data_IF_890647656392
#
_entry.id   IF_890647656392
#
_cell.length_a   1.000
_cell.length_b   1.000
_cell.length_c   1.000
_cell.angle_alpha   90.00
_cell.angle_beta   90.00
_cell.angle_gamma   90.00
#
_symmetry.space_group_name_H-M   'P 1'
#
loop_
_entity.id
_entity.type
_entity.pdbx_description
1 polymer ?
#
# COMPACT_ATOMS: atom_id res chain seq x y z
N UNK A 1 23.32 9.11 -35.36
CA UNK A 1 22.14 8.07 -34.17
C UNK A 1 20.95 9.11 -34.39
N UNK A 2 19.89 9.59 -34.89
CA UNK A 2 19.18 10.15 -34.03
C UNK A 2 18.50 9.47 -32.67
N UNK A 3 18.33 10.35 -31.63
CA UNK A 3 18.30 9.79 -30.42
C UNK A 3 16.62 9.94 -30.16
N UNK A 4 15.66 9.46 -31.05
CA UNK A 4 14.46 9.63 -31.09
C UNK A 4 14.00 9.89 -29.16
N UNK A 5 13.33 10.61 -29.28
CA UNK A 5 13.18 11.13 -27.77
C UNK A 5 12.38 9.94 -27.01
N UNK A 6 13.06 9.41 -25.73
CA UNK A 6 12.22 8.05 -25.01
C UNK A 6 11.05 8.84 -24.70
N UNK A 7 10.05 7.76 -25.12
CA UNK A 7 8.94 7.74 -24.53
C UNK A 7 8.39 7.58 -22.91
N UNK A 8 8.58 7.68 -22.18
CA UNK A 8 8.02 7.64 -20.81
C UNK A 8 6.78 7.64 -20.80
N UNK A 9 5.70 6.45 -20.09
CA UNK A 9 4.62 6.34 -19.54
C UNK A 9 4.48 6.99 -18.79
N UNK A 10 3.02 7.85 -18.12
CA UNK A 10 2.75 8.05 -16.65
C UNK A 10 2.94 7.85 -15.70
N UNK A 11 3.18 6.28 -15.33
CA UNK A 11 3.74 6.00 -14.49
C UNK A 11 4.95 5.68 -14.36
N UNK A 12 5.89 5.58 -14.95
CA UNK A 12 7.28 5.33 -15.07
C UNK A 12 7.77 6.92 -14.61
N UNK A 13 7.14 8.62 -15.50
CA UNK A 13 7.38 9.51 -15.14
C UNK A 13 7.08 10.07 -13.58
N UNK A 14 6.13 9.27 -12.72
CA UNK A 14 5.63 9.42 -11.50
C UNK A 14 6.68 8.79 -10.83
N UNK A 15 6.68 6.78 -11.20
CA UNK A 15 8.01 6.67 -10.63
C UNK A 15 9.60 6.89 -10.28
N UNK A 16 10.03 7.91 -11.39
CA UNK A 16 11.34 8.46 -11.36
C UNK A 16 10.96 9.77 -10.21
N UNK A 17 9.94 10.33 -10.33
CA UNK A 17 9.54 11.53 -8.98
C UNK A 17 10.00 10.84 -8.06
N UNK A 18 8.87 10.11 -7.91
CA UNK A 18 9.16 9.21 -6.20
C UNK A 18 10.66 8.82 -5.69
N UNK A 19 11.89 8.41 -7.23
CA UNK A 19 13.08 8.29 -6.68
C UNK A 19 14.00 9.84 -6.21
N UNK A 20 13.44 10.41 -7.20
CA UNK A 20 14.00 11.58 -6.94
C UNK A 20 13.76 12.26 -5.55
N UNK A 21 12.94 12.19 -5.02
CA UNK A 21 12.06 12.63 -3.46
C UNK A 21 12.56 11.51 -2.19
N UNK A 22 12.72 10.35 -2.69
CA UNK A 22 12.91 9.27 -1.94
C UNK A 22 14.44 9.35 -1.75
N UNK A 23 15.03 9.78 -2.64
CA UNK A 23 16.87 9.85 -2.60
C UNK A 23 16.97 11.37 -1.66
N UNK A 24 16.31 12.02 -1.55
CA UNK A 24 17.04 12.72 -0.86
C UNK A 24 16.54 12.86 0.24
N UNK A 25 15.82 12.16 1.18
CA UNK A 25 15.82 11.05 1.86
C UNK A 25 16.40 10.03 2.89
N UNK A 26 17.11 9.52 1.66
CA UNK A 26 18.04 7.88 1.50
C UNK A 26 19.52 8.77 1.88
N UNK A 27 19.65 10.52 1.43
CA UNK A 27 21.10 11.26 1.58
C UNK A 27 20.90 11.37 2.93
N UNK A 28 19.72 11.99 3.52
CA UNK A 28 19.71 12.36 4.86
C UNK A 28 20.40 11.08 5.63
N UNK A 29 19.15 10.45 5.63
CA UNK A 29 19.47 8.52 6.23
C UNK A 29 21.03 8.56 6.43
N UNK A 30 21.65 8.68 4.94
CA UNK A 30 23.13 8.42 5.12
C UNK A 30 24.33 9.32 5.60
N UNK A 31 24.51 10.82 5.35
CA UNK A 31 24.82 11.87 5.94
C UNK A 31 24.75 11.51 7.66
N UNK A 32 23.59 11.55 8.10
CA UNK A 32 23.23 11.54 9.78
C UNK A 32 23.44 10.13 10.27
N UNK A 33 23.47 9.22 9.74
CA UNK A 33 23.59 7.87 10.28
C UNK A 33 24.35 6.57 9.75
N UNK A 34 25.25 7.43 8.80
CA UNK A 34 25.97 6.24 8.38
C UNK A 34 25.82 5.23 7.73
N UNK A 35 24.35 5.29 7.19
CA UNK A 35 23.83 4.21 6.54
C UNK A 35 22.83 4.41 5.60
N UNK A 36 23.09 3.51 4.41
CA UNK A 36 21.94 3.79 3.58
C UNK A 36 22.56 3.95 1.89
N UNK A 37 23.93 4.27 1.78
CA UNK A 37 24.44 4.17 0.44
C UNK A 37 23.90 3.11 -0.58
N UNK A 38 24.08 2.09 0.16
CA UNK A 38 22.82 1.09 -1.08
C UNK A 38 21.85 1.76 -1.53
N UNK A 39 20.80 1.75 -0.96
CA UNK A 39 20.00 2.31 -1.37
C UNK A 39 19.76 3.44 -2.36
N UNK A 40 20.62 4.61 -2.89
CA UNK A 40 21.03 5.04 -3.70
C UNK A 40 21.60 4.19 -4.77
N UNK A 41 22.58 3.16 -4.41
CA UNK A 41 22.83 2.59 -5.97
C UNK A 41 21.70 1.96 -6.45
N UNK A 42 20.90 0.99 -5.39
CA UNK A 42 19.49 0.60 -6.08
C UNK A 42 18.42 1.44 -6.71
N UNK A 43 18.59 2.57 -6.04
CA UNK A 43 17.60 3.48 -7.14
C UNK A 43 18.00 3.68 -8.06
N UNK A 44 19.50 4.06 -8.51
CA UNK A 44 20.07 4.28 -10.05
C UNK A 44 20.06 3.03 -10.73
N UNK A 45 19.98 1.82 -10.21
CA UNK A 45 20.00 0.84 -10.83
C UNK A 45 18.30 0.59 -11.59
N UNK A 46 16.91 0.69 -10.35
CA UNK A 46 15.73 0.93 -11.04
C UNK A 46 15.53 2.16 -11.97
N UNK A 47 16.17 3.03 -11.67
CA UNK A 47 16.19 4.18 -12.92
C UNK A 47 16.75 3.91 -14.14
N UNK A 48 18.06 3.19 -14.46
CA UNK A 48 18.59 2.40 -15.63
C UNK A 48 17.72 1.52 -15.93
N UNK A 49 16.69 0.51 -15.26
CA UNK A 49 15.93 -0.23 -15.61
C UNK A 49 14.43 0.22 -16.22
N UNK A 50 13.94 1.62 -15.85
CA UNK A 50 12.87 2.21 -16.00
C UNK A 50 13.19 2.84 -17.97
N UNK A 51 14.66 3.25 -17.32
CA UNK A 51 14.98 4.41 -18.85
C UNK A 51 15.34 2.84 -20.27
N UNK A 52 15.54 1.99 -19.71
CA UNK A 52 15.95 0.84 -20.80
C UNK A 52 14.57 0.01 -21.08
N UNK A 53 13.42 0.33 -20.39
CA UNK A 53 12.30 -0.16 -20.99
C UNK A 53 11.34 0.60 -21.72
N UNK A 54 11.65 1.94 -20.95
CA UNK A 54 11.24 2.92 -21.98
C UNK A 54 11.89 3.31 -23.34
N UNK A 55 13.26 3.22 -23.51
CA UNK A 55 14.10 3.09 -24.75
C UNK A 55 13.39 1.55 -25.60
N UNK A 56 13.23 0.52 -25.62
CA UNK A 56 12.89 -0.82 -26.16
C UNK A 56 11.12 -0.31 -26.68
N UNK A 57 10.59 0.10 -25.55
CA UNK A 57 9.11 0.61 -25.54
C UNK A 57 8.30 1.78 -26.50
N UNK A 58 9.94 2.81 -26.86
CA UNK A 58 9.28 3.68 -27.65
C UNK A 58 9.57 3.45 -29.52
N UNK A 59 10.22 1.85 -29.30
CA UNK A 59 10.89 1.18 -30.49
C UNK A 59 9.48 0.56 -31.37
N UNK A 60 9.25 -0.32 -30.30
CA UNK A 60 7.94 -1.04 -29.92
C UNK A 60 6.52 -1.13 -29.49
N UNK A 61 5.69 -0.25 -30.35
CA UNK A 61 4.59 0.37 -29.61
C UNK A 61 3.62 -1.32 -29.45
N UNK A 62 4.01 -2.13 -28.69
CA UNK A 62 3.16 -3.54 -29.02
C UNK A 62 2.96 -3.85 -27.24
N UNK A 63 1.17 -3.81 -27.08
CA UNK A 63 0.56 -4.04 -26.43
C UNK A 63 1.22 -4.93 -24.94
N UNK A 64 2.32 -5.68 -24.81
CA UNK A 64 2.58 -6.61 -24.00
C UNK A 64 3.91 -6.02 -23.60
N UNK A 65 4.78 -5.00 -24.03
CA UNK A 65 5.45 -4.34 -23.82
C UNK A 65 4.87 -3.19 -22.59
N UNK A 66 4.23 -2.90 -23.03
CA UNK A 66 3.50 -1.40 -22.38
C UNK A 66 3.38 -2.39 -20.84
N UNK A 67 2.35 -3.42 -20.79
CA UNK A 67 2.17 -4.45 -19.85
C UNK A 67 3.41 -4.68 -19.00
N UNK A 68 4.40 -5.31 -19.53
CA UNK A 68 6.13 -5.52 -18.34
C UNK A 68 6.44 -4.36 -18.08
N UNK A 69 5.98 -3.05 -18.60
CA UNK A 69 6.89 -1.69 -17.61
C UNK A 69 5.83 -1.73 -16.63
N UNK A 70 4.38 -1.61 -16.91
CA UNK A 70 3.92 -1.61 -15.52
C UNK A 70 3.93 -2.84 -14.31
N UNK A 71 4.02 -4.01 -14.85
CA UNK A 71 4.44 -4.95 -13.93
C UNK A 71 5.78 -4.82 -13.10
N UNK A 72 6.63 -4.48 -14.22
CA UNK A 72 8.15 -4.21 -13.47
C UNK A 72 7.89 -3.28 -11.96
N UNK A 73 7.25 -2.12 -12.92
CA UNK A 73 6.77 -0.77 -11.78
C UNK A 73 6.13 -1.70 -10.89
N UNK A 74 4.73 -2.50 -10.46
CA UNK A 74 3.99 -3.13 -9.90
C UNK A 74 5.22 -3.79 -8.85
N UNK A 75 5.67 -4.74 -9.44
CA UNK A 75 6.70 -5.59 -8.45
C UNK A 75 8.11 -4.92 -7.23
N UNK A 76 8.01 -3.46 -7.92
CA UNK A 76 8.96 -2.98 -7.14
C UNK A 76 8.48 -2.61 -5.38
N UNK A 77 7.39 -2.82 -5.70
CA UNK A 77 6.42 -2.64 -4.33
C UNK A 77 6.80 -3.74 -3.18
N UNK A 78 7.46 -5.27 -4.04
CA UNK A 78 7.73 -5.65 -2.31
C UNK A 78 9.59 -5.27 -2.03
N UNK A 79 9.75 -4.09 -2.82
CA UNK A 79 11.10 -3.37 -2.49
C UNK A 79 11.02 -2.41 -1.32
N UNK A 80 9.85 -1.56 -1.78
CA UNK A 80 9.52 -0.26 -1.57
C UNK A 80 9.39 -0.14 0.07
N UNK A 81 8.07 -1.08 0.11
CA UNK A 81 7.44 -1.48 1.25
C UNK A 81 8.43 -2.01 2.78
N UNK A 82 9.42 -2.75 2.66
CA UNK A 82 9.90 -2.97 3.44
C UNK A 82 11.03 -1.67 3.53
N UNK A 83 11.53 -0.96 2.47
CA UNK A 83 12.27 0.17 2.45
C UNK A 83 11.92 1.32 3.61
N UNK A 84 11.04 1.54 3.86
CA UNK A 84 10.17 2.43 4.77
C UNK A 84 10.39 2.62 5.99
N UNK A 85 10.81 1.42 6.75
CA UNK A 85 11.31 0.61 7.76
C UNK A 85 12.90 1.22 8.00
N UNK A 86 13.75 1.43 6.55
CA UNK A 86 15.20 1.77 6.75
C UNK A 86 14.95 3.44 7.00
N UNK A 87 13.84 4.40 6.93
CA UNK A 87 14.00 5.57 6.91
C UNK A 87 13.07 5.88 8.31
N UNK A 88 12.21 5.55 8.53
CA UNK A 88 11.45 5.88 9.74
C UNK A 88 11.86 4.74 11.55
N UNK A 89 12.82 4.09 11.18
CA UNK A 89 12.95 3.56 12.60
C UNK A 89 14.21 4.70 12.97
N UNK A 90 14.43 5.47 12.69
CA UNK A 90 15.37 6.31 13.43
C UNK A 90 14.73 7.53 14.18
N UNK A 91 13.24 7.20 13.94
CA UNK A 91 12.71 8.29 14.33
C UNK A 91 11.39 7.61 15.20
N UNK A 92 10.73 8.77 16.33
CA UNK A 92 9.84 8.15 17.15
C UNK A 92 8.50 7.34 16.81
N UNK A 93 8.52 6.59 17.53
CA UNK A 93 7.17 5.77 16.93
C UNK A 93 5.73 6.11 17.72
N UNK A 94 4.47 6.55 16.52
CA UNK A 94 3.76 7.15 17.10
C UNK A 94 2.48 5.93 17.36
N UNK A 95 2.60 4.28 17.61
CA UNK A 95 1.59 3.43 17.85
C UNK A 95 0.88 3.59 19.62
N UNK A 96 1.74 4.85 20.35
CA UNK A 96 1.28 4.99 21.74
C UNK A 96 -0.05 5.77 21.11
N UNK A 97 -0.16 6.66 20.39
CA UNK A 97 -1.32 7.76 19.97
C UNK A 97 -2.28 6.95 19.60
N UNK A 98 -2.21 6.09 18.51
CA UNK A 98 -3.19 5.17 17.91
C UNK A 98 -3.85 4.23 18.69
N UNK A 99 -3.28 3.63 19.24
CA UNK A 99 -3.56 2.49 20.61
C UNK A 99 -4.67 3.52 21.48
N UNK A 100 -4.44 4.85 21.92
CA UNK A 100 -5.07 5.41 22.74
C UNK A 100 -6.19 6.23 22.11
N UNK A 101 -6.41 6.28 20.74
CA UNK A 101 -7.55 6.62 19.89
C UNK A 101 -8.22 5.54 19.70
N UNK A 102 -8.02 4.48 19.55
CA UNK A 102 -8.83 3.57 19.42
C UNK A 102 -9.68 3.22 20.95
N UNK A 103 -8.92 3.38 21.81
CA UNK A 103 -9.52 3.27 23.47
C UNK A 103 -10.09 4.06 23.78
N UNK A 104 -10.15 5.49 23.47
CA UNK A 104 -10.88 6.45 23.67
C UNK A 104 -12.20 6.39 22.88
N UNK A 105 -11.98 5.83 21.45
CA UNK A 105 -13.23 5.22 20.77
C UNK A 105 -14.27 3.90 21.14
N UNK A 106 -13.30 3.28 21.73
CA UNK A 106 -14.32 2.03 22.11
C UNK A 106 -14.13 1.45 23.89
N UNK A 107 -13.30 2.44 24.16
CA UNK A 107 -12.73 1.17 25.70
C UNK A 107 -11.80 0.11 25.96
N UNK A 108 -11.88 -0.34 24.59
CA UNK A 108 -11.10 -1.67 24.68
C UNK A 108 -9.92 -1.15 23.39
N UNK A 109 -9.25 -2.44 22.98
CA UNK A 109 -8.46 -2.50 21.64
C UNK A 109 -8.95 -3.27 20.80
N UNK A 110 -9.66 -3.02 19.50
CA UNK A 110 -10.04 -3.96 18.42
C UNK A 110 -9.74 -4.56 18.34
N UNK A 111 -8.30 -4.57 17.99
CA UNK A 111 -6.68 -5.24 16.91
C UNK A 111 -6.37 -6.68 18.11
N UNK A 112 -6.66 -6.50 19.54
CA UNK A 112 -6.56 -7.58 20.48
C UNK A 112 -7.78 -8.41 20.84
N UNK A 113 -9.29 -8.08 20.59
CA UNK A 113 -10.32 -8.69 21.48
C UNK A 113 -11.25 -9.11 20.31
N UNK A 114 -10.77 -8.78 18.93
CA UNK A 114 -11.84 -9.82 17.93
C UNK A 114 -11.21 -10.65 17.48
N UNK A 115 -9.76 -11.13 17.72
CA UNK A 115 -9.45 -12.86 17.52
C UNK A 115 -9.60 -13.66 18.70
N UNK A 116 -9.83 -12.73 19.75
CA UNK A 116 -9.92 -13.45 21.08
C UNK A 116 -11.57 -13.73 20.86
N UNK A 117 -12.40 -12.98 20.41
CA UNK A 117 -13.95 -13.15 20.47
C UNK A 117 -14.16 -14.45 19.89
N UNK A 118 -13.63 -14.65 17.83
CA UNK A 118 -13.92 -15.40 17.35
C UNK A 118 -12.27 -15.94 16.91
N UNK A 119 -12.55 -17.14 18.41
CA UNK A 119 -10.92 -17.85 18.23
C UNK A 119 -10.78 -18.94 17.25
N UNK A 120 -12.16 -19.53 16.20
CA UNK A 120 -12.47 -20.97 15.72
C UNK A 120 -11.42 -20.89 14.12
N UNK A 121 -10.61 -22.10 14.24
CA UNK A 121 -9.89 -22.17 12.90
C UNK A 121 -10.17 -21.49 11.55
N UNK A 122 -11.61 -21.95 11.20
CA UNK A 122 -12.16 -21.62 9.79
C UNK A 122 -12.41 -20.11 9.97
N UNK A 123 -12.41 -19.35 11.21
CA UNK A 123 -13.09 -18.00 10.96
C UNK A 123 -11.39 -17.31 10.94
N UNK A 124 -10.58 -17.64 11.55
CA UNK A 124 -9.02 -17.30 11.62
C UNK A 124 -8.18 -17.29 10.10
N UNK A 125 -8.81 -18.59 9.23
CA UNK A 125 -8.74 -18.95 7.96
C UNK A 125 -8.95 -18.25 6.98
N UNK A 126 -10.75 -17.75 7.43
CA UNK A 126 -11.36 -16.59 6.89
C UNK A 126 -10.06 -15.16 6.69
N UNK A 127 -9.78 -14.90 7.60
CA UNK A 127 -9.44 -13.65 7.82
C UNK A 127 -8.12 -13.48 7.30
N UNK A 128 -7.03 -14.68 7.14
CA UNK A 128 -6.21 -15.05 6.80
C UNK A 128 -6.34 -14.87 5.20
N UNK A 129 -7.06 -15.72 4.90
CA UNK A 129 -7.63 -15.22 2.83
C UNK A 129 -7.81 -13.83 2.63
N UNK A 130 -8.64 -13.63 3.32
CA UNK A 130 -8.94 -11.67 3.27
C UNK A 130 -7.83 -10.96 3.13
N UNK A 131 -6.40 -11.25 3.99
CA UNK A 131 -5.49 -10.66 3.70
C UNK A 131 -4.57 -10.63 3.21
N UNK A 132 -4.14 -11.95 2.54
CA UNK A 132 -3.59 -12.09 1.16
C UNK A 132 -4.43 -11.82 -0.05
N UNK A 133 -5.52 -11.55 -0.01
CA UNK A 133 -6.43 -11.11 -0.89
C UNK A 133 -6.08 -9.80 -1.62
N UNK A 134 -5.48 -8.97 -0.49
CA UNK A 134 -5.32 -8.22 -1.22
C UNK A 134 -4.52 -7.38 -2.21
N UNK A 135 -3.12 -8.08 -2.66
CA UNK A 135 -2.66 -8.35 -3.86
C UNK A 135 -3.42 -8.99 -5.15
N UNK A 136 -4.05 -9.69 -4.86
CA UNK A 136 -4.88 -10.84 -6.13
C UNK A 136 -5.80 -9.56 -6.58
N UNK A 137 -6.06 -8.99 -5.23
CA UNK A 137 -7.80 -7.98 -5.83
C UNK A 137 -7.17 -6.86 -6.82
N UNK A 138 -5.74 -6.01 -6.65
CA UNK A 138 -5.35 -5.38 -7.30
C UNK A 138 -4.89 -5.88 -8.87
N UNK A 139 -4.36 -6.73 -8.83
CA UNK A 139 -3.67 -7.53 -10.07
C UNK A 139 -4.88 -7.87 -10.81
N UNK A 140 -5.52 -8.79 -10.64
CA UNK A 140 -6.94 -8.97 -11.16
C UNK A 140 -7.56 -7.83 -11.76
N UNK A 141 -7.89 -6.62 -10.86
CA UNK A 141 -8.60 -5.49 -11.27
C UNK A 141 -7.82 -4.99 -12.60
N UNK A 142 -6.62 -4.56 -12.05
CA UNK A 142 -6.14 -3.77 -12.95
C UNK A 142 -5.48 -4.74 -14.80
N UNK A 143 -5.36 -5.92 -14.55
CA UNK A 143 -5.66 -6.87 -15.85
C UNK A 143 -7.07 -6.89 -16.49
N UNK A 144 -8.00 -6.55 -15.89
CA UNK A 144 -9.42 -6.59 -15.93
C UNK A 144 -9.20 -5.33 -17.37
N UNK A 145 -9.45 -4.33 -16.55
CA UNK A 145 -9.00 -3.05 -17.52
C UNK A 145 -7.97 -3.00 -18.42
N UNK A 146 -6.82 -3.55 -18.70
CA UNK A 146 -5.87 -3.73 -19.61
C UNK A 146 -6.40 -4.40 -20.45
N UNK A 147 -7.12 -5.25 -20.39
CA UNK A 147 -8.19 -6.10 -21.87
C UNK A 147 -9.22 -5.61 -21.84
N UNK A 148 -9.61 -4.83 -21.33
CA UNK A 148 -11.46 -4.23 -21.32
C UNK A 148 -11.38 -2.43 -21.78
N UNK A 149 -10.43 -1.91 -21.64
CA UNK A 149 -10.10 -0.60 -21.76
C UNK A 149 -8.78 -0.14 -21.01
N UNK A 150 -7.78 -0.19 -22.39
CA UNK A 150 -6.53 0.15 -21.85
C UNK A 150 -6.06 1.59 -21.75
N UNK A 151 -7.12 2.16 -22.49
CA UNK A 151 -7.06 3.71 -21.85
C UNK A 151 -7.31 4.21 -20.25
N UNK A 152 -8.56 3.44 -19.86
CA UNK A 152 -8.49 3.36 -18.29
C UNK A 152 -7.43 2.53 -17.63
N UNK A 153 -7.12 1.70 -18.06
CA UNK A 153 -5.72 0.78 -17.16
C UNK A 153 -5.18 1.76 -17.20
N UNK A 154 -4.36 2.57 -17.49
CA UNK A 154 -3.67 3.48 -17.39
C UNK A 154 -3.23 4.32 -16.63
N UNK A 155 -4.41 5.00 -16.55
CA UNK A 155 -5.02 5.88 -15.76
C UNK A 155 -5.47 4.80 -14.03
N UNK A 156 -5.76 3.61 -14.02
CA UNK A 156 -6.01 3.05 -12.73
C UNK A 156 -4.10 2.44 -12.53
N UNK A 157 -3.54 1.82 -13.08
CA UNK A 157 -1.89 1.64 -12.77
C UNK A 157 -1.94 3.30 -11.86
N UNK A 158 -1.97 4.40 -13.32
CA UNK A 158 -1.37 5.15 -12.76
C UNK A 158 -1.88 6.02 -11.08
N UNK A 159 -3.15 5.95 -10.69
CA UNK A 159 -3.86 5.97 -9.52
C UNK A 159 -3.42 4.98 -8.65
N UNK A 160 -3.25 3.62 -8.53
CA UNK A 160 -2.56 2.87 -7.91
C UNK A 160 -0.96 3.11 -6.92
N UNK A 161 -0.24 3.33 -8.47
CA UNK A 161 1.27 3.89 -8.25
C UNK A 161 1.09 4.72 -7.22
N UNK A 162 0.64 6.31 -7.87
CA UNK A 162 0.59 6.87 -7.08
C UNK A 162 0.11 7.12 -5.45
N UNK A 163 -0.65 6.11 -4.99
CA UNK A 163 -1.36 6.00 -3.93
C UNK A 163 -0.40 5.40 -3.09
N UNK A 164 -0.15 4.38 -3.55
CA UNK A 164 1.36 3.31 -2.60
C UNK A 164 2.57 4.79 -2.67
N UNK A 165 3.01 5.32 -3.37
CA UNK A 165 3.90 6.33 -3.39
C UNK A 165 3.90 7.45 -2.11
N UNK A 166 2.27 8.09 -2.22
CA UNK A 166 2.37 9.09 -0.61
C UNK A 166 1.74 8.34 0.15
N UNK A 167 1.35 6.69 0.62
CA UNK A 167 1.35 5.67 1.65
C UNK A 167 2.85 5.84 1.89
N UNK A 168 3.81 5.46 1.34
CA UNK A 168 5.15 5.51 1.37
C UNK A 168 5.95 6.61 2.31
N UNK A 169 5.40 7.72 1.53
CA UNK A 169 5.92 9.55 2.32
C UNK A 169 5.37 9.30 3.68
N UNK A 170 3.68 9.30 3.39
CA UNK A 170 3.94 9.01 5.19
C UNK A 170 3.65 8.11 6.27
N UNK A 171 4.34 6.96 5.91
CA UNK A 171 5.22 6.24 6.92
C UNK A 171 6.19 6.50 7.26
N UNK A 172 7.24 7.38 6.45
CA UNK A 172 8.54 8.22 6.99
C UNK A 172 8.05 8.94 7.55
N UNK A 173 6.95 9.40 7.28
CA UNK A 173 5.96 11.04 8.01
C UNK A 173 5.62 10.91 9.99
N UNK A 174 5.05 9.46 9.83
CA UNK A 174 4.34 8.89 10.92
C UNK A 174 4.39 7.43 11.17
N UNK A 175 5.99 7.19 11.48
CA UNK A 175 6.38 6.39 12.30
C UNK A 175 5.21 5.17 13.05
N UNK A 176 4.72 4.37 12.57
CA UNK A 176 3.89 3.53 13.77
C UNK A 176 4.36 1.63 12.65
N UNK A 177 4.27 1.33 13.47
CA UNK A 177 4.92 -0.46 13.73
C UNK A 177 3.23 -1.48 13.49
N UNK A 178 2.12 -1.03 14.04
CA UNK A 178 1.25 -1.73 14.41
C UNK A 178 1.05 -2.59 15.72
N UNK A 179 -0.07 -2.75 16.18
CA UNK A 179 -0.51 -3.31 17.30
C UNK A 179 0.38 -4.84 17.22
N UNK A 180 0.38 -5.42 16.10
CA UNK A 180 1.13 -6.70 16.56
C UNK A 180 2.77 -6.64 16.75
N UNK A 181 3.32 -5.33 17.09
CA UNK A 181 4.13 -5.11 17.59
C UNK A 181 4.12 -4.20 18.34
N UNK A 182 3.33 -3.36 18.67
CA UNK A 182 3.93 -2.53 19.87
C UNK A 182 2.86 -3.19 21.52
N UNK A 183 1.87 -4.12 21.05
CA UNK A 183 0.98 -4.69 22.43
C UNK A 183 2.23 -5.57 22.96
N UNK A 184 2.80 -6.22 22.46
CA UNK A 184 3.54 -7.34 22.85
C UNK A 184 4.44 -6.47 24.17
N UNK A 185 5.00 -5.38 23.68
CA UNK A 185 5.69 -4.67 24.79
C UNK A 185 5.07 -4.07 25.92
N UNK A 186 4.09 -4.20 26.13
CA UNK A 186 2.89 -3.62 27.06
C UNK A 186 2.45 -4.31 28.03
N UNK A 187 2.81 -3.66 29.42
CA UNK A 187 1.86 -5.07 30.25
C UNK A 187 -0.02 -5.13 30.13
N UNK A 188 -0.64 -6.00 30.01
CA UNK A 188 -1.48 -6.31 30.16
C UNK A 188 -2.47 -5.52 31.16
N UNK A 189 -2.22 -4.66 32.28
CA UNK A 189 -2.93 -3.94 32.92
C UNK A 189 -2.73 -2.75 32.56
N UNK A 190 -1.62 -2.22 31.94
CA UNK A 190 -1.68 -0.97 31.20
C UNK A 190 -2.42 -1.35 30.32
N UNK A 191 -2.89 -1.61 29.10
CA UNK A 191 -3.54 -1.89 28.13
C UNK A 191 -5.20 -1.58 28.79
N UNK A 192 -5.63 -2.49 30.07
CA UNK A 192 -6.59 -2.30 30.29
C UNK A 192 -7.39 -1.48 31.34
N UNK A 193 -6.03 -0.78 31.53
CA UNK A 193 -5.77 1.05 31.99
C UNK A 193 -6.38 1.94 31.32
N UNK A 194 -5.95 2.00 29.59
CA UNK A 194 -5.77 2.74 28.61
C UNK A 194 -4.36 3.37 28.55
N UNK A 195 -3.45 3.13 29.39
CA UNK A 195 -2.26 3.81 29.49
C UNK A 195 -1.05 2.81 28.07
N UNK A 196 -0.71 4.02 27.37
CA UNK A 196 -0.23 3.38 26.49
C UNK A 196 1.27 4.65 26.55
N UNK A 197 2.14 3.54 26.84
CA UNK A 197 3.37 4.06 27.02
C UNK A 197 4.45 5.06 25.48
N UNK A 198 5.29 6.25 24.99
CA UNK A 198 6.22 5.95 23.83
C UNK A 198 6.67 5.02 24.23
N UNK A 199 7.52 4.12 22.94
CA UNK A 199 8.61 3.24 22.68
C UNK A 199 9.62 3.99 22.52
N UNK A 200 9.79 5.03 22.11
CA UNK A 200 10.61 6.15 21.24
C UNK A 200 11.18 4.83 19.94
N UNK A 201 12.72 4.78 20.20
CA UNK A 201 13.42 4.35 19.28
C UNK A 201 13.16 2.64 19.35
N UNK A 202 12.43 1.91 20.01
CA UNK A 202 12.60 0.47 20.27
C UNK A 202 12.58 -0.20 19.06
N UNK A 203 11.81 -0.21 17.97
CA UNK A 203 12.04 -0.57 17.02
C UNK A 203 12.93 -0.23 15.99
N UNK A 204 14.14 0.82 16.27
CA UNK A 204 14.95 0.69 15.41
C UNK A 204 16.39 -0.50 15.11
N UNK A 205 15.89 -1.27 15.96
CA UNK A 205 16.72 -2.65 16.20
C UNK A 205 15.43 -4.09 16.78
N UNK A 206 14.61 -3.84 17.06
CA UNK A 206 13.75 -4.95 17.85
C UNK A 206 12.40 -4.74 17.28
N UNK A 207 12.15 -6.09 16.13
CA UNK A 207 11.10 -6.20 15.40
C UNK A 207 10.15 -7.77 15.38
N UNK A 208 10.05 -8.65 16.62
CA UNK A 208 9.39 -9.57 16.66
C UNK A 208 7.53 -9.39 16.60
N UNK A 209 6.98 -10.29 15.72
CA UNK A 209 5.73 -9.47 15.33
C UNK A 209 4.89 -11.02 16.53
N UNK A 210 4.22 -10.14 17.77
CA UNK A 210 2.72 -11.16 17.69
C UNK A 210 2.09 -11.75 17.22
N UNK A 211 1.70 -12.88 17.03
CA UNK A 211 0.92 -14.29 16.29
C UNK A 211 0.01 -14.10 17.59
N UNK A 212 -1.05 -13.36 17.12
CA UNK A 212 -2.32 -13.24 17.49
C UNK A 212 -3.65 -14.30 17.20
N UNK A 213 -3.10 -15.20 16.13
CA UNK A 213 -4.13 -16.07 15.36
C UNK A 213 -4.00 -17.36 16.03
N UNK A 214 -4.70 -18.54 16.09
CA UNK A 214 -4.76 -19.90 16.29
C UNK A 214 -3.46 -20.44 15.32
N UNK A 215 -2.51 -21.34 15.79
CA UNK A 215 -1.58 -22.04 14.95
C UNK A 215 -2.44 -23.04 14.04
N UNK A 216 -1.63 -23.13 13.05
CA UNK A 216 -2.22 -24.08 11.74
C UNK A 216 -3.32 -23.36 10.55
N UNK A 217 -3.40 -24.09 9.72
CA UNK A 217 -4.07 -23.61 8.79
C UNK A 217 -3.07 -23.19 7.54
N UNK A 218 -3.76 -23.39 6.13
CA UNK A 218 -3.05 -22.91 5.08
C UNK A 218 -2.73 -21.81 4.66
N UNK A 219 -3.97 -20.85 4.68
CA UNK A 219 -3.52 -19.64 4.59
C UNK A 219 -3.03 -18.88 5.61
N UNK A 220 -2.55 -19.47 7.05
CA UNK A 220 -1.57 -18.72 7.81
C UNK A 220 -0.83 -19.16 7.45
N UNK A 221 -0.51 -20.49 7.09
CA UNK A 221 0.96 -20.72 6.43
C UNK A 221 1.69 -19.83 5.48
N UNK A 222 0.37 -19.36 4.60
CA UNK A 222 1.07 -18.56 2.94
C UNK A 222 1.43 -17.29 3.63
N UNK A 223 0.59 -17.07 4.79
CA UNK A 223 0.53 -15.74 5.03
C UNK A 223 1.99 -15.05 5.80
N UNK A 224 2.28 -16.24 6.60
CA UNK A 224 3.77 -16.31 7.48
C UNK A 224 5.15 -16.55 6.83
N UNK A 225 4.92 -16.92 6.00
CA UNK A 225 5.75 -16.92 4.76
C UNK A 225 5.83 -15.38 4.05
N UNK A 226 4.66 -14.84 3.87
CA UNK A 226 5.25 -13.57 3.01
C UNK A 226 5.20 -12.52 4.29
N UNK A 227 4.96 -12.52 5.57
CA UNK A 227 5.30 -12.11 6.52
C UNK A 227 6.67 -12.02 6.89
N UNK A 228 7.58 -13.40 6.51
CA UNK A 228 8.59 -13.35 6.77
C UNK A 228 9.76 -12.73 6.03
N UNK A 229 9.22 -12.67 5.34
CA UNK A 229 10.19 -12.35 4.01
C UNK A 229 10.04 -10.92 3.76
N UNK A 230 9.12 -10.37 4.07
CA UNK A 230 8.44 -8.80 3.82
C UNK A 230 7.94 -7.63 4.81
N UNK A 231 7.73 -8.13 6.01
CA UNK A 231 6.89 -7.80 6.96
C UNK A 231 7.87 -7.05 7.59
N UNK A 232 8.11 -5.30 8.47
CA UNK A 232 8.77 -4.83 8.98
C UNK A 232 8.07 -3.79 10.19
N UNK A 233 8.29 -3.36 11.17
CA UNK A 233 7.57 -2.66 12.28
C UNK A 233 7.43 -1.37 11.61
N UNK A 234 6.88 -1.19 10.64
CA UNK A 234 6.52 0.12 9.80
C UNK A 234 5.05 -0.42 9.10
N UNK A 235 4.63 1.11 8.47
CA UNK A 235 3.86 1.40 7.85
C UNK A 235 2.15 1.23 8.57
N UNK A 236 2.09 1.18 9.38
CA UNK A 236 0.45 0.88 9.76
C UNK A 236 -0.47 2.28 9.55
N UNK A 237 0.26 3.19 9.93
CA UNK A 237 -0.70 4.83 9.68
C UNK A 237 -0.43 5.02 8.61
N UNK A 238 -1.52 5.73 7.64
CA UNK A 238 -2.90 5.25 7.44
C UNK A 238 -2.76 4.01 6.67
N UNK A 239 -3.88 2.94 6.98
CA UNK A 239 -3.98 1.77 6.39
C UNK A 239 -3.76 1.68 5.14
N UNK A 240 -2.31 1.32 4.43
CA UNK A 240 -2.50 1.21 2.89
C UNK A 240 -3.56 0.36 2.41
N UNK A 241 -3.60 -0.95 3.04
CA UNK A 241 -4.52 -2.22 2.52
C UNK A 241 -5.79 -1.47 2.46
N UNK A 242 -6.02 -0.92 3.41
CA UNK A 242 -7.39 -0.06 2.94
C UNK A 242 -7.45 0.77 2.30
N UNK A 243 -6.72 1.41 1.95
CA UNK A 243 -6.68 3.03 1.08
C UNK A 243 -6.71 2.12 -0.83
N UNK A 244 -6.18 1.58 -1.03
CA UNK A 244 -5.61 0.86 -1.77
C UNK A 244 -7.21 0.27 -2.35
N UNK A 245 -7.36 -0.89 -1.61
CA UNK A 245 -8.46 -1.69 -1.82
C UNK A 245 -10.24 -0.79 -2.10
N UNK A 246 -9.72 0.38 -1.12
CA UNK A 246 -11.41 0.94 -1.29
C UNK A 246 -11.24 2.17 -2.34
N UNK A 247 -9.93 2.49 -3.25
CA UNK A 247 -9.64 2.96 -4.27
C UNK A 247 -9.97 2.28 -5.21
N UNK A 248 -9.23 0.63 -5.36
CA UNK A 248 -9.89 -0.08 -6.26
C UNK A 248 -11.79 -0.23 -6.77
N UNK A 249 -11.93 -0.04 -5.80
CA UNK A 249 -13.42 -0.18 -5.34
C UNK A 249 -14.08 1.29 -6.09
N UNK A 250 -13.73 2.33 -5.75
CA UNK A 250 -13.76 4.05 -6.42
C UNK A 250 -13.77 3.85 -7.73
N UNK A 251 -12.57 2.94 -8.61
CA UNK A 251 -12.30 3.39 -9.49
C UNK A 251 -12.84 2.19 -10.50
N UNK A 252 -13.31 0.93 -10.20
CA UNK A 252 -14.45 0.18 -10.92
C UNK A 252 -15.67 0.69 -10.84
N UNK A 253 -16.48 1.58 -9.58
CA UNK A 253 -17.46 2.04 -10.08
C UNK A 253 -17.66 3.66 -10.84
N UNK A 254 -16.26 3.83 -10.60
CA UNK A 254 -16.24 5.29 -11.82
C UNK A 254 -16.41 4.67 -13.00
N UNK A 255 -16.00 3.90 -13.46
CA UNK A 255 -16.30 3.29 -14.69
C UNK A 255 -17.81 1.99 -14.91
N UNK A 256 -18.57 2.33 -13.79
CA UNK A 256 -19.99 1.81 -13.66
C UNK A 256 -19.86 0.36 -13.93
N UNK A 257 -19.09 -0.51 -13.93
CA UNK A 257 -19.05 -2.06 -13.70
C UNK A 257 -19.41 -2.29 -12.45
N UNK A 258 -20.68 -1.74 -12.32
CA UNK A 258 -21.48 -2.90 -11.03
C UNK A 258 -21.14 -3.96 -10.90
N UNK A 259 -21.34 -5.14 -11.62
CA UNK A 259 -20.95 -6.52 -11.45
C UNK A 259 -19.61 -6.38 -11.01
N UNK A 260 -18.61 -6.12 -11.25
CA UNK A 260 -17.27 -6.13 -10.84
C UNK A 260 -17.55 -5.70 -9.69
N UNK A 261 -17.81 -4.73 -9.53
CA UNK A 261 -17.87 -4.13 -7.79
C UNK A 261 -18.57 -4.85 -7.05
N UNK A 262 -19.40 -5.31 -7.42
CA UNK A 262 -20.68 -6.50 -6.77
C UNK A 262 -19.64 -8.05 -6.24
N UNK A 263 -18.80 -7.71 -6.96
CA UNK A 263 -18.19 -9.60 -6.71
C UNK A 263 -16.74 -9.29 -6.15
N UNK A 264 -16.17 -7.92 -5.98
CA UNK A 264 -15.12 -7.53 -5.03
C UNK A 264 -15.46 -6.79 -4.14
N UNK A 265 -16.74 -6.65 -3.46
CA UNK A 265 -17.24 -6.24 -2.64
C UNK A 265 -17.26 -7.20 -1.04
N UNK A 266 -17.20 -8.82 -1.53
CA UNK A 266 -16.94 -9.37 0.25
C UNK A 266 -15.46 -9.56 0.03
N UNK A 267 -15.01 -9.53 -0.76
CA UNK A 267 -13.20 -9.96 -1.01
C UNK A 267 -13.12 -8.54 -0.17
N UNK A 268 -13.59 -7.32 -0.83
CA UNK A 268 -12.64 -6.15 0.38
C UNK A 268 -13.59 -5.85 1.71
N UNK A 269 -14.48 -6.63 2.22
CA UNK A 269 -15.29 -6.39 3.30
C UNK A 269 -14.25 -7.73 4.37
N UNK A 270 -14.05 -8.75 3.53
CA UNK A 270 -13.12 -9.85 4.12
C UNK A 270 -11.67 -9.22 4.85
N UNK A 271 -11.31 -8.34 3.70
CA UNK A 271 -9.40 -7.64 3.94
C UNK A 271 -10.22 -6.64 4.78
N UNK A 272 -10.98 -5.76 5.32
CA UNK A 272 -10.74 -4.79 6.01
C UNK A 272 -11.36 -5.14 7.19
N UNK A 273 -11.97 -6.05 7.55
CA UNK A 273 -11.82 -6.89 8.84
C UNK A 273 -10.75 -7.90 8.78
N UNK A 274 -10.47 -8.36 8.04
CA UNK A 274 -8.28 -9.14 8.15
C UNK A 274 -7.85 -8.14 8.81
N UNK A 275 -7.32 -7.23 8.49
CA UNK A 275 -6.74 -6.03 8.95
C UNK A 275 -6.74 -5.78 10.64
N UNK A 276 -7.82 -5.72 11.08
CA UNK A 276 -7.82 -5.13 12.71
C UNK A 276 -7.49 -6.81 13.40
N UNK A 277 -8.27 -7.83 12.54
CA UNK A 277 -8.26 -9.35 13.64
C UNK A 277 -6.94 -9.93 13.24
N UNK A 278 -6.23 -9.93 13.02
CA UNK A 278 -4.43 -10.33 12.38
C UNK A 278 -3.82 -9.03 13.30
N UNK A 279 -4.31 -7.97 13.44
CA UNK A 279 -3.52 -7.24 14.72
C UNK A 279 -2.36 -6.38 13.58
N UNK A 280 -2.78 -6.37 12.58
CA UNK A 280 -1.61 -5.56 11.42
C UNK A 280 -2.19 -4.33 11.52
N UNK A 281 -3.19 -3.76 12.17
CA UNK A 281 -3.78 -2.63 11.64
C UNK A 281 -4.59 -1.89 13.08
N UNK A 282 -4.45 -0.33 13.17
CA UNK A 282 -5.39 -0.13 14.52
C UNK A 282 -7.20 0.14 13.90
N UNK A 283 -7.58 0.15 14.55
CA UNK A 283 -9.20 0.53 13.96
C UNK A 283 -9.04 2.09 12.94
N UNK A 284 -8.52 3.08 14.10
CA UNK A 284 -7.93 4.49 13.10
C UNK A 284 -7.25 4.33 12.36
N UNK A 285 -6.37 3.79 11.70
CA UNK A 285 -5.22 3.05 10.58
C UNK A 285 -6.81 2.95 9.45
N UNK A 286 -7.90 2.05 9.87
CA UNK A 286 -8.62 1.42 8.63
C UNK A 286 -9.78 3.19 8.42
N UNK A 287 -9.88 3.73 9.56
CA UNK A 287 -10.30 5.16 8.63
C UNK A 287 -9.83 5.78 8.19
N UNK A 288 -8.52 6.04 8.39
CA UNK A 288 -7.59 6.81 8.04
C UNK A 288 -7.21 6.18 6.49
N UNK A 289 -6.97 5.55 5.85
CA UNK A 289 -7.11 4.41 4.95
C UNK A 289 -8.44 4.49 4.12
N UNK A 290 -9.47 4.28 4.65
CA UNK A 290 -10.71 4.91 3.68
C UNK A 290 -10.75 6.21 3.06
N UNK A 291 -10.89 6.90 4.27
CA UNK A 291 -10.66 8.65 4.17
C UNK A 291 -9.35 8.88 2.39
N UNK A 292 -8.33 8.41 2.91
CA UNK A 292 -7.17 8.93 1.96
C UNK A 292 -7.42 8.48 0.78
N UNK A 293 -8.07 7.41 0.60
CA UNK A 293 -8.72 6.58 -0.87
C UNK A 293 -9.63 7.86 -1.60
N UNK A 294 -10.30 8.63 -0.74
CA UNK A 294 -10.91 9.69 -1.50
C UNK A 294 -10.15 10.62 -1.95
N UNK A 295 -9.43 11.11 -0.85
CA UNK A 295 -8.24 12.44 -1.65
C UNK A 295 -7.84 12.08 -2.39
N UNK A 296 -6.87 10.82 -2.25
CA UNK A 296 -5.76 10.12 -3.82
C UNK A 296 -6.32 9.91 -4.70
N UNK A 297 -7.75 9.36 -4.63
CA UNK A 297 -8.25 9.65 -6.54
C UNK A 297 -8.92 10.89 -6.74
N UNK A 298 -8.91 12.24 -5.89
CA UNK A 298 -9.29 12.76 -6.69
C UNK A 298 -7.76 14.14 -7.06
N UNK A 299 -6.64 13.48 -5.89
CA UNK A 299 -5.10 14.23 -6.68
C UNK A 299 -4.99 13.01 -8.02
N UNK A 300 -5.65 12.22 -7.98
CA UNK A 300 -5.16 11.40 -9.26
C UNK A 300 -5.43 11.76 -10.08
N UNK A 301 -6.99 12.55 -10.29
CA UNK A 301 -7.62 13.12 -11.34
C UNK A 301 -7.06 14.09 -11.84
N UNK A 302 -6.53 15.00 -10.74
CA UNK A 302 -5.82 16.28 -10.58
C UNK A 302 -4.17 16.15 -11.62
N UNK A 303 -3.68 15.09 -10.89
CA UNK A 303 -2.31 14.74 -11.52
C UNK A 303 -1.97 14.17 -13.08
N UNK A 304 -2.78 13.57 -13.31
CA UNK A 304 -3.12 12.68 -14.49
C UNK A 304 -2.61 13.17 -15.64
N UNK A 305 -3.34 14.40 -15.60
CA UNK A 305 -3.14 14.75 -17.07
C UNK A 305 -1.57 15.22 -17.22
N UNK A 306 -1.15 16.22 -16.10
CA UNK A 306 0.20 16.25 -16.24
C UNK A 306 1.41 15.41 -16.47
N UNK A 307 0.93 14.42 -16.23
CA UNK A 307 2.11 13.06 -16.22
C UNK A 307 1.23 12.50 -17.81
N UNK A 308 0.70 12.63 -18.10
CA UNK A 308 -0.10 12.05 -19.71
C UNK A 308 0.05 12.51 -20.90
N UNK A 309 0.16 14.22 -20.28
CA UNK A 309 -0.14 14.97 -21.53
C UNK A 309 -1.88 14.79 -22.38
N UNK A 310 -2.57 14.39 -21.55
CA UNK A 310 -4.04 14.31 -22.43
C UNK A 310 -4.91 15.33 -21.25
N UNK A 311 -5.97 15.81 -22.08
CA UNK A 311 -6.86 16.60 -21.20
C UNK A 311 -7.72 15.85 -20.63
N UNK A 312 -8.18 16.01 -19.11
CA UNK A 312 -9.37 15.79 -18.38
C UNK A 312 -10.89 14.93 -19.21
N UNK A 313 -11.03 15.95 -20.34
CA UNK A 313 -11.95 15.20 -21.01
C UNK A 313 -11.63 13.67 -21.66
N UNK A 314 -10.71 12.93 -21.95
CA UNK A 314 -10.05 12.63 -22.52
C UNK A 314 -10.56 10.83 -21.65
N UNK A 315 -10.52 10.69 -20.51
CA UNK A 315 -10.89 9.75 -19.42
C UNK A 315 -11.74 9.91 -18.43
N UNK A 316 -12.30 11.38 -17.80
CA UNK A 316 -13.42 11.55 -17.85
C UNK A 316 -14.27 11.14 -18.07
N UNK A 317 -15.38 10.19 -17.39
CA UNK A 317 -16.20 9.53 -18.17
C UNK A 317 -17.53 10.39 -19.23
N UNK A 318 -17.34 9.49 -20.39
CA UNK A 318 -18.28 9.57 -21.07
C UNK A 318 -20.04 9.46 -20.88
N UNK A 319 -19.77 10.93 -19.95
CA UNK A 319 -21.53 10.31 -18.82
C UNK A 319 -22.78 10.71 -19.94
N UNK A 320 -21.92 11.08 -21.29
CA UNK A 320 -23.57 11.90 -22.01
C UNK A 320 -22.98 11.07 -23.48
N UNK A 321 -23.89 10.61 -23.48
CA UNK A 321 -24.75 9.95 -24.94
C UNK A 321 -24.15 8.22 -25.51
N UNK A 322 -25.22 7.06 -24.64
CA UNK A 322 -25.47 6.18 -25.55
C UNK A 322 -27.18 5.64 -25.47
N UNK A 323 -28.06 7.23 -24.79
CA UNK A 323 -29.34 6.73 -24.79
C UNK A 323 -29.47 6.30 -26.47
N UNK A 324 -29.29 5.31 -27.30
CA UNK A 324 -30.53 5.11 -28.33
C UNK A 324 -30.56 3.56 -28.52
#
# INVERSE_FOLDING_TARGET
MNLRSIKFNPVEKLTLYYIIISTFAALYISLKYGTGASLIGIRLLISACIFFLAYFGSFREKSSINLIRYLFIGSLFVYWYPETFYFNRYFENFDHLLARIDFQMFGFQPSLIFAQVYPQLWFSELMNLGYISFFPMLIITCLYFYYTDRKYAEFFFFTTILTFFIFYLLFFLIPASGPQYYFQLIDNKQISAGNYPSLGDYFSSNYISLQHTPPGGFFKHCLDLIRSNAERPTGAFPSSHIGNSTLVIILVLAKRKYKLALLLLPVYVLLVLSTVYLGAHYFIDVIAGFISAFVFYGLSVYLYPLFSGRNHTDYKLKTENNTK
#
